data_IF_406634848948
#
_entry.id   IF_406634848948
#
_cell.length_a   1.000
_cell.length_b   1.000
_cell.length_c   1.000
_cell.angle_alpha   90.00
_cell.angle_beta   90.00
_cell.angle_gamma   90.00
#
_symmetry.space_group_name_H-M   'P 1'
#
loop_
_entity.id
_entity.type
_entity.pdbx_description
1 polymer ?
#
# COMPACT_ATOMS: atom_id res chain seq x y z
N UNK A 1 -8.17 16.32 5.32
CA UNK A 1 -7.70 15.71 4.19
C UNK A 1 -7.27 13.91 4.19
N UNK A 2 -8.57 13.38 3.41
CA UNK A 2 -8.26 12.16 3.54
C UNK A 2 -6.51 11.35 3.48
N UNK A 3 -6.04 10.82 4.10
CA UNK A 3 -4.58 10.76 3.82
C UNK A 3 -4.66 9.20 3.31
N UNK A 4 -4.71 9.20 1.69
CA UNK A 4 -4.68 8.24 0.63
C UNK A 4 -3.06 7.40 1.17
N UNK A 5 -2.52 6.57 1.30
CA UNK A 5 -1.63 5.09 2.31
C UNK A 5 -1.14 5.30 1.29
N UNK A 6 0.12 5.18 1.43
CA UNK A 6 1.09 5.60 0.48
C UNK A 6 1.89 3.79 0.26
N UNK A 7 2.42 3.19 -0.88
CA UNK A 7 3.32 1.91 -1.14
C UNK A 7 4.80 1.97 -0.14
N UNK A 8 4.96 1.66 0.83
CA UNK A 8 6.23 1.52 1.66
C UNK A 8 7.45 0.79 0.99
N UNK A 9 7.38 -0.12 -0.14
CA UNK A 9 8.13 -1.00 -0.97
C UNK A 9 8.27 0.22 -2.69
N UNK A 10 7.38 0.77 -2.98
CA UNK A 10 7.37 1.26 -3.87
C UNK A 10 8.38 2.97 -3.56
N UNK A 11 8.53 2.92 -2.45
CA UNK A 11 9.52 4.29 -1.87
C UNK A 11 10.76 4.11 -1.65
N UNK A 12 10.87 2.61 -1.12
CA UNK A 12 12.33 1.89 -0.79
C UNK A 12 12.80 1.48 -1.70
N UNK A 13 12.29 0.81 -2.77
CA UNK A 13 13.19 0.45 -3.97
C UNK A 13 13.12 0.70 -5.01
N UNK A 14 12.33 2.36 -5.91
CA UNK A 14 12.31 3.29 -6.55
C UNK A 14 11.90 4.67 -6.10
N UNK A 15 12.40 5.02 -5.09
CA UNK A 15 12.18 5.60 -4.46
C UNK A 15 11.13 6.80 -4.49
N UNK A 16 10.04 6.57 -4.80
CA UNK A 16 8.75 6.76 -5.33
C UNK A 16 7.54 6.48 -4.40
N UNK A 17 6.78 7.34 -3.88
CA UNK A 17 5.93 7.41 -3.36
C UNK A 17 4.64 7.31 -3.64
N UNK A 18 4.25 5.55 -4.44
CA UNK A 18 3.01 5.51 -4.99
C UNK A 18 1.90 5.07 -4.29
N UNK A 19 0.81 5.74 -4.85
CA UNK A 19 -0.69 5.53 -3.90
C UNK A 19 -0.78 4.23 -4.11
N UNK A 20 -1.78 4.00 -2.70
CA UNK A 20 -2.43 2.40 -2.50
C UNK A 20 -4.16 2.74 -2.97
N UNK A 21 -4.61 1.38 -3.38
CA UNK A 21 -6.04 1.09 -3.39
C UNK A 21 -6.44 0.46 -2.83
N UNK A 22 -7.33 0.57 -2.02
CA UNK A 22 -8.04 -0.87 -1.29
C UNK A 22 -9.12 -1.10 -1.97
N UNK A 23 -8.55 -2.97 -1.62
CA UNK A 23 -9.33 -3.99 -2.47
C UNK A 23 -10.54 -4.13 -1.84
N UNK A 24 -12.21 -4.72 -2.24
CA UNK A 24 -13.06 -5.47 -1.54
C UNK A 24 -12.38 -6.04 -0.69
N UNK A 25 -12.05 -7.27 -0.48
CA UNK A 25 -11.29 -7.73 0.52
C UNK A 25 -10.45 -7.10 1.63
N UNK A 26 -10.31 -6.08 1.48
CA UNK A 26 -9.22 -5.15 2.35
C UNK A 26 -7.83 -5.48 2.31
N UNK A 27 -7.42 -5.37 1.09
CA UNK A 27 -5.64 -5.55 0.76
C UNK A 27 -5.77 -4.14 -0.10
N UNK A 28 -4.79 -4.07 0.41
CA UNK A 28 -4.32 -2.74 -0.19
C UNK A 28 -3.14 -2.44 -1.09
N UNK A 29 -3.34 -2.25 -2.42
CA UNK A 29 -2.31 -2.87 -3.69
C UNK A 29 -1.88 -1.41 -4.27
N UNK A 30 -0.17 -1.82 -4.33
CA UNK A 30 0.47 -0.48 -4.95
C UNK A 30 -0.28 0.10 -6.34
N UNK A 31 -0.36 1.06 -6.79
CA UNK A 31 -0.65 1.26 -7.51
C UNK A 31 0.07 1.90 -9.29
N UNK A 32 1.16 2.33 -8.88
CA UNK A 32 2.57 2.01 -9.95
C UNK A 32 2.77 0.75 -10.06
N UNK A 33 2.15 -0.38 -9.11
CA UNK A 33 2.62 -2.05 -9.24
C UNK A 33 2.46 -2.82 -8.24
N UNK A 34 0.96 -3.10 -9.70
CA UNK A 34 -0.08 -3.90 -9.25
C UNK A 34 0.08 -5.22 -8.73
N UNK A 35 1.52 -5.74 -8.48
CA UNK A 35 2.00 -6.73 -7.89
C UNK A 35 2.28 -6.69 -6.30
N UNK A 36 2.31 -5.52 -5.66
CA UNK A 36 2.54 -5.43 -4.23
C UNK A 36 1.22 -5.34 -3.57
N UNK A 37 0.83 -6.58 -2.81
CA UNK A 37 -0.24 -6.32 -1.82
C UNK A 37 0.15 -5.75 -0.62
N UNK A 38 -0.41 -5.37 0.28
CA UNK A 38 -0.48 -4.98 1.69
C UNK A 38 -1.60 -5.40 2.65
N UNK A 39 -1.38 -5.78 3.49
CA UNK A 39 -2.80 -6.13 4.60
C UNK A 39 -2.72 -5.11 5.83
N UNK A 40 -3.48 -4.10 6.17
CA UNK A 40 -3.32 -3.73 7.64
C UNK A 40 -3.94 -4.65 8.22
N UNK A 41 -2.90 -4.33 9.37
CA UNK A 41 -3.53 -4.56 10.80
C UNK A 41 -4.23 -3.66 11.57
N UNK A 42 -4.99 -4.32 12.65
CA UNK A 42 -6.10 -3.93 13.77
C UNK A 42 -4.86 -1.97 14.22
N UNK A 43 -3.21 -2.23 14.42
CA UNK A 43 -2.96 -1.00 14.79
C UNK A 43 -2.73 -0.05 13.88
N UNK A 44 -2.83 -0.27 12.76
CA UNK A 44 -2.93 0.44 11.55
C UNK A 44 -1.55 0.31 10.38
N UNK A 45 -0.39 -0.83 10.76
CA UNK A 45 0.57 -1.16 10.02
C UNK A 45 0.16 -2.07 8.93
N UNK A 46 1.32 -1.86 8.22
CA UNK A 46 0.75 -2.33 6.38
C UNK A 46 2.19 -3.16 6.80
N UNK A 47 1.67 -4.94 6.26
CA UNK A 47 2.23 -5.91 5.87
C UNK A 47 2.62 -6.48 4.57
N UNK A 48 3.29 -7.23 4.48
CA UNK A 48 3.11 -7.63 2.57
C UNK A 48 1.96 -9.19 2.40
N UNK A 49 1.20 -8.89 1.52
CA UNK A 49 -0.35 -9.87 2.04
C UNK A 49 -0.18 -11.58 1.28
#
# INVERSE_FOLDING_TARGET
MNRVPACPHCHIYKGLWSPMVKSKDGIFICKADMTHKFKRDREGNFHSA
#
